data_IF_187273106626
#
_entry.id   IF_187273106626
#
_cell.length_a   1.000
_cell.length_b   1.000
_cell.length_c   1.000
_cell.angle_alpha   90.00
_cell.angle_beta   90.00
_cell.angle_gamma   90.00
#
_symmetry.space_group_name_H-M   'P 1'
#
loop_
_entity.id
_entity.type
_entity.pdbx_description
1 polymer ?
#
# COMPACT_ATOMS: atom_id res chain seq x y z
N UNK A 1 7.49 -33.46 -4.11
CA UNK A 1 6.99 -32.84 -2.72
C UNK A 1 5.28 -32.90 -3.71
N UNK A 2 4.31 -33.72 -2.19
CA UNK A 2 3.06 -33.51 -2.67
C UNK A 2 2.22 -32.51 -1.82
N UNK A 3 1.85 -32.26 -2.61
CA UNK A 3 0.28 -30.98 -1.48
C UNK A 3 -0.55 -31.63 -1.70
N UNK A 4 -0.93 -31.85 -0.55
CA UNK A 4 -2.06 -32.61 -0.24
C UNK A 4 -3.05 -30.95 0.58
N UNK A 5 -4.58 -31.56 -0.51
CA UNK A 5 -5.37 -30.39 -0.27
C UNK A 5 -6.60 -30.68 0.32
N UNK A 6 -6.32 -30.60 1.28
CA UNK A 6 -7.97 -30.86 2.27
C UNK A 6 -8.01 -29.96 2.99
N UNK A 7 -7.50 -29.09 3.91
CA UNK A 7 -7.99 -27.53 4.51
C UNK A 7 -7.19 -26.75 5.11
N UNK A 8 -6.57 -26.28 3.78
CA UNK A 8 -5.51 -24.92 3.49
C UNK A 8 -4.36 -25.56 2.75
N UNK A 9 -3.22 -24.22 2.75
CA UNK A 9 -2.15 -24.56 1.91
C UNK A 9 -1.29 -24.87 2.51
N UNK A 10 -0.80 -26.46 3.23
CA UNK A 10 0.90 -26.46 4.10
C UNK A 10 1.52 -27.96 3.61
N UNK A 11 2.31 -27.79 3.85
CA UNK A 11 3.19 -29.56 3.95
C UNK A 11 3.20 -29.93 5.05
N UNK A 12 2.31 -30.73 4.98
CA UNK A 12 2.39 -32.04 6.43
C UNK A 12 2.41 -33.29 5.86
N UNK A 13 3.56 -34.11 6.27
CA UNK A 13 3.04 -35.22 6.19
C UNK A 13 3.15 -36.30 6.91
N UNK A 14 2.14 -35.76 7.83
CA UNK A 14 2.05 -36.29 9.69
C UNK A 14 0.64 -35.72 9.59
N UNK A 15 0.14 -36.96 10.43
CA UNK A 15 -1.88 -36.50 10.95
C UNK A 15 -1.74 -35.55 11.76
N UNK A 16 -2.54 -34.74 11.37
CA UNK A 16 -2.99 -33.61 12.31
C UNK A 16 -3.26 -34.37 13.29
N UNK A 17 -2.43 -33.76 15.17
CA UNK A 17 -2.70 -34.13 16.70
C UNK A 17 -3.19 -32.52 16.25
N UNK A 18 -4.15 -32.35 17.92
CA UNK A 18 -5.10 -31.14 18.13
C UNK A 18 -4.53 -30.18 18.67
N UNK A 19 -3.04 -30.22 18.61
CA UNK A 19 -2.02 -28.69 19.70
C UNK A 19 -1.37 -28.54 17.88
N UNK A 20 -1.34 -28.71 16.73
CA UNK A 20 -0.16 -28.55 15.57
C UNK A 20 -1.25 -27.39 15.19
N UNK A 21 -0.47 -26.51 15.48
CA UNK A 21 -0.81 -25.18 14.89
C UNK A 21 -0.29 -25.10 13.41
N UNK A 22 -0.96 -25.07 12.67
CA UNK A 22 -0.27 -24.79 11.35
C UNK A 22 -1.40 -23.36 10.33
N UNK A 23 -0.76 -22.63 9.41
CA UNK A 23 -1.24 -22.18 8.77
C UNK A 23 -2.15 -22.52 7.10
N UNK A 24 -3.57 -21.76 7.24
CA UNK A 24 -4.15 -22.58 6.58
C UNK A 24 -4.37 -20.64 5.32
N UNK A 25 -4.92 -21.04 4.31
CA UNK A 25 -6.16 -20.25 3.69
C UNK A 25 -7.30 -20.27 4.43
N UNK A 26 -7.39 -18.55 4.86
CA UNK A 26 -8.65 -18.03 4.59
C UNK A 26 -9.46 -18.06 4.07
N UNK A 27 -11.25 -18.50 4.52
CA UNK A 27 -12.26 -18.79 3.42
C UNK A 27 -12.82 -17.63 3.30
N UNK A 28 -13.28 -17.16 2.10
CA UNK A 28 -13.71 -16.25 1.95
C UNK A 28 -15.14 -15.47 2.83
N UNK A 29 -15.56 -16.44 3.07
CA UNK A 29 -16.71 -15.94 4.62
C UNK A 29 -16.19 -15.47 6.27
N UNK A 30 -14.75 -16.52 6.25
CA UNK A 30 -14.29 -16.54 7.41
C UNK A 30 -13.82 -14.86 7.21
N UNK A 31 -12.93 -14.30 6.04
CA UNK A 31 -12.52 -13.26 5.98
C UNK A 31 -13.26 -11.93 5.96
N UNK A 32 -14.46 -11.98 5.58
CA UNK A 32 -15.89 -11.37 5.84
C UNK A 32 -16.01 -10.33 7.42
N UNK A 33 -16.07 -11.73 8.11
CA UNK A 33 -15.96 -12.09 9.15
C UNK A 33 -14.60 -10.87 10.47
N UNK A 34 -13.43 -11.34 9.54
CA UNK A 34 -12.52 -10.90 10.66
C UNK A 34 -12.41 -9.66 10.69
N UNK A 35 -12.34 -9.46 12.03
CA UNK A 35 -12.45 -8.07 12.92
C UNK A 35 -11.09 -6.83 12.09
N UNK A 36 -9.82 -7.40 11.81
CA UNK A 36 -9.26 -6.82 11.00
C UNK A 36 -9.40 -6.12 9.34
N UNK A 37 -10.61 -6.75 8.78
CA UNK A 37 -10.88 -6.59 7.59
C UNK A 37 -12.27 -6.08 7.67
N UNK A 38 -12.41 -4.71 6.73
CA UNK A 38 -13.26 -3.68 6.75
C UNK A 38 -14.43 -3.92 5.39
N UNK A 39 -15.55 -3.25 5.34
CA UNK A 39 -16.60 -3.30 4.60
C UNK A 39 -16.44 -1.89 3.41
N UNK A 40 -16.36 -1.37 2.73
CA UNK A 40 -16.30 -0.43 1.97
C UNK A 40 -17.22 -0.45 0.47
N UNK A 41 -18.47 0.12 0.47
CA UNK A 41 -19.31 0.57 -0.49
C UNK A 41 -18.54 1.43 -2.11
N UNK A 42 -18.28 0.74 -3.15
CA UNK A 42 -17.51 1.01 -4.04
C UNK A 42 -17.96 2.41 -4.57
N UNK A 43 -19.32 2.78 -4.16
CA UNK A 43 -20.28 3.94 -4.76
C UNK A 43 -19.54 5.15 -3.89
N UNK A 44 -19.37 4.69 -2.86
CA UNK A 44 -19.01 5.76 -1.82
C UNK A 44 -17.96 7.20 -2.03
N UNK A 45 -18.09 8.33 -1.99
CA UNK A 45 -17.09 9.18 -2.47
C UNK A 45 -16.22 9.31 -1.78
N UNK A 46 -16.01 8.53 0.09
CA UNK A 46 -15.60 8.56 1.46
C UNK A 46 -15.23 7.32 2.07
N UNK A 47 -14.76 6.62 2.25
CA UNK A 47 -14.36 5.79 3.37
C UNK A 47 -14.27 5.15 4.60
N UNK A 48 -15.14 4.36 5.83
CA UNK A 48 -14.31 4.71 7.13
C UNK A 48 -13.12 3.97 6.89
N UNK A 49 -12.49 3.11 6.06
CA UNK A 49 -11.62 2.29 6.00
C UNK A 49 -10.17 2.46 5.10
N UNK A 50 -9.24 2.23 4.79
CA UNK A 50 -8.81 2.18 4.26
C UNK A 50 -7.51 1.23 4.39
N UNK A 51 -6.94 0.46 3.36
CA UNK A 51 -5.96 -1.01 2.99
C UNK A 51 -6.05 -1.53 1.89
N UNK A 52 -5.42 -2.67 2.17
CA UNK A 52 -5.10 -3.44 1.05
C UNK A 52 -6.50 -3.91 0.96
N UNK A 53 -7.22 -4.49 -0.53
CA UNK A 53 -7.94 -5.13 -1.04
C UNK A 53 -8.06 -6.28 -1.21
N UNK A 54 -8.80 -7.55 -0.43
CA UNK A 54 -8.99 -8.72 -0.19
C UNK A 54 -10.09 -9.51 -1.09
N UNK A 55 -11.02 -8.58 -1.28
CA UNK A 55 -12.07 -9.60 -1.95
C UNK A 55 -13.04 -7.87 -2.43
N UNK A 56 -13.47 -8.03 -3.64
CA UNK A 56 -13.88 -7.03 -4.42
C UNK A 56 -14.90 -8.34 -4.89
N UNK A 57 -16.63 -7.73 -4.73
CA UNK A 57 -17.88 -8.48 -5.39
C UNK A 57 -17.88 -7.70 -6.73
N UNK A 58 -17.47 -6.17 -7.13
CA UNK A 58 -18.26 -5.35 -7.56
C UNK A 58 -18.98 -4.17 -7.54
N UNK A 59 -19.41 -4.57 -6.35
CA UNK A 59 -20.52 -3.70 -5.27
C UNK A 59 -19.78 -3.03 -4.14
N UNK A 60 -18.86 -3.79 -3.55
CA UNK A 60 -17.95 -3.63 -2.36
C UNK A 60 -17.23 -4.49 -1.94
N UNK A 61 -16.21 -3.73 -1.82
CA UNK A 61 -15.06 -4.38 -1.13
C UNK A 61 -14.55 -4.48 0.05
N UNK A 62 -13.92 -5.16 0.61
CA UNK A 62 -13.25 -5.50 1.79
C UNK A 62 -11.48 -5.16 1.75
N UNK A 63 -11.21 -4.75 2.94
CA UNK A 63 -10.40 -3.89 3.01
C UNK A 63 -9.98 -4.47 4.08
N UNK A 64 -8.48 -4.91 4.32
CA UNK A 64 -7.53 -5.09 5.15
C UNK A 64 -6.99 -3.72 5.93
N UNK A 65 -7.46 -3.36 7.33
CA UNK A 65 -7.51 -2.60 7.89
C UNK A 65 -6.73 -2.60 9.05
N UNK A 66 -6.32 -3.62 9.31
CA UNK A 66 -5.21 -4.27 10.45
C UNK A 66 -4.33 -3.24 10.97
N UNK A 67 -3.93 -2.18 10.15
CA UNK A 67 -3.09 -1.34 10.84
C UNK A 67 -1.60 -1.04 9.97
N UNK A 68 -1.28 -2.13 9.87
CA UNK A 68 -0.16 -2.74 9.23
C UNK A 68 -0.18 -4.07 8.40
N UNK A 69 -0.82 -3.34 6.65
CA UNK A 69 -0.64 -4.68 6.29
C UNK A 69 1.05 -4.82 4.92
N UNK A 70 1.64 -5.35 4.90
CA UNK A 70 3.03 -5.47 4.23
C UNK A 70 2.53 -6.95 3.35
N UNK A 71 2.13 -6.38 2.13
CA UNK A 71 1.65 -7.25 0.98
C UNK A 71 3.25 -7.61 0.21
N UNK A 72 3.08 -8.53 -0.78
CA UNK A 72 3.83 -8.94 -1.35
C UNK A 72 3.15 -9.61 -2.84
N UNK A 73 2.75 -8.76 -3.78
CA UNK A 73 2.45 -9.32 -4.87
C UNK A 73 3.92 -9.94 -6.01
N UNK A 74 3.48 -10.85 -6.61
CA UNK A 74 4.04 -11.36 -7.75
C UNK A 74 3.48 -11.84 -8.65
N UNK A 75 3.83 -11.54 -10.01
CA UNK A 75 3.64 -11.67 -11.32
C UNK A 75 4.44 -11.06 -12.38
N UNK A 76 4.07 -12.05 -13.73
CA UNK A 76 4.53 -12.25 -14.82
C UNK A 76 4.16 -10.94 -15.10
N UNK A 77 4.83 -10.14 -16.06
CA UNK A 77 4.35 -9.07 -17.18
C UNK A 77 3.26 -9.79 -17.97
N UNK A 78 2.36 -8.27 -17.71
CA UNK A 78 1.00 -8.47 -18.54
C UNK A 78 -0.17 -9.25 -17.63
N UNK A 79 0.42 -9.62 -16.27
CA UNK A 79 -0.68 -10.39 -15.46
C UNK A 79 -1.55 -9.52 -14.93
N UNK A 80 -1.46 -7.76 -15.32
CA UNK A 80 -2.85 -7.53 -14.39
C UNK A 80 -2.55 -7.05 -12.76
N UNK A 81 -1.31 -6.76 -12.41
CA UNK A 81 -0.80 -6.35 -11.30
C UNK A 81 -1.25 -5.45 -10.85
N UNK A 82 -1.19 -4.27 -11.59
CA UNK A 82 -1.18 -2.92 -11.73
C UNK A 82 -2.66 -2.94 -11.78
N UNK A 83 -3.20 -2.87 -12.66
CA UNK A 83 -4.52 -2.84 -12.96
C UNK A 83 -5.83 -3.52 -11.43
N UNK A 84 -5.11 -4.78 -11.29
CA UNK A 84 -6.35 -5.62 -10.61
C UNK A 84 -5.51 -5.12 -8.50
N UNK A 85 -4.47 -4.93 -8.44
CA UNK A 85 -4.13 -4.20 -7.13
C UNK A 85 -3.80 -3.13 -7.14
N UNK A 86 -2.55 -1.98 -7.79
CA UNK A 86 -2.22 -0.98 -7.45
C UNK A 86 -3.17 0.18 -7.92
N UNK A 87 -3.80 0.23 -8.76
CA UNK A 87 -4.93 1.15 -8.55
C UNK A 87 -6.30 0.91 -8.00
N UNK A 88 -6.69 -0.30 -7.68
CA UNK A 88 -7.97 -0.35 -6.67
C UNK A 88 -7.24 0.12 -5.41
N UNK A 89 -6.14 -0.36 -4.89
CA UNK A 89 -5.62 0.11 -3.35
C UNK A 89 -5.65 1.59 -3.56
N UNK A 90 -4.75 2.43 -4.37
CA UNK A 90 -4.39 3.43 -4.20
C UNK A 90 -6.03 4.38 -4.43
N UNK A 91 -7.17 4.15 -5.13
CA UNK A 91 -8.26 4.90 -5.37
C UNK A 91 -9.13 4.88 -3.97
N UNK A 92 -8.50 3.47 -3.17
CA UNK A 92 -9.35 3.01 -0.96
C UNK A 92 -8.87 4.01 -0.47
N UNK A 93 -7.24 3.74 -0.80
CA UNK A 93 -6.77 4.91 0.06
C UNK A 93 -6.39 6.45 -0.24
N UNK A 94 -7.28 7.09 -0.98
CA UNK A 94 -7.79 8.14 -1.81
C UNK A 94 -9.29 8.41 -0.99
N UNK A 95 -9.47 7.63 -0.97
CA UNK A 95 -11.04 7.83 -0.65
C UNK A 95 -10.97 7.73 1.08
N UNK A 96 -10.05 7.23 1.65
CA UNK A 96 -9.98 6.91 3.08
C UNK A 96 -9.29 8.42 3.94
N UNK A 97 -8.45 8.83 2.58
CA UNK A 97 -7.90 10.02 2.87
C UNK A 97 -6.20 10.02 3.30
N UNK A 98 -5.74 9.29 3.43
CA UNK A 98 -4.27 8.44 3.80
C UNK A 98 -3.28 9.37 2.26
N UNK A 99 -2.41 9.45 3.12
CA UNK A 99 -0.75 9.91 2.59
C UNK A 99 -0.40 8.70 1.67
N UNK A 100 0.09 8.98 0.35
CA UNK A 100 0.55 7.52 0.30
C UNK A 100 2.27 8.23 -0.51
N UNK A 101 3.26 7.19 -0.66
CA UNK A 101 4.45 7.68 -1.57
C UNK A 101 4.29 5.95 -2.21
N UNK A 102 4.18 6.51 -3.81
CA UNK A 102 4.19 5.58 -4.67
C UNK A 102 5.44 5.27 -5.90
N UNK A 103 6.03 4.44 -5.95
CA UNK A 103 6.85 4.54 -6.92
C UNK A 103 6.60 3.78 -8.24
N UNK A 104 6.41 4.79 -9.36
CA UNK A 104 5.38 4.39 -10.92
C UNK A 104 6.76 4.69 -11.34
N UNK A 105 7.19 3.70 -12.20
CA UNK A 105 8.67 3.52 -12.97
C UNK A 105 7.90 4.01 -14.79
N UNK A 106 6.87 3.91 -14.85
CA UNK A 106 6.29 4.13 -16.78
C UNK A 106 5.83 5.02 -16.28
N UNK A 107 4.92 5.95 -15.32
CA UNK A 107 3.95 7.30 -14.74
C UNK A 107 2.29 6.44 -15.17
N UNK A 108 2.31 5.06 -15.34
CA UNK A 108 1.08 4.51 -15.47
C UNK A 108 0.05 5.17 -14.17
N UNK A 109 0.34 4.79 -12.72
CA UNK A 109 -0.32 5.58 -11.72
C UNK A 109 -0.84 6.71 -11.62
N UNK A 110 0.06 7.77 -12.02
CA UNK A 110 0.05 9.23 -12.28
C UNK A 110 -1.19 9.49 -13.30
N UNK A 111 -0.34 8.78 -14.28
CA UNK A 111 -1.63 9.07 -16.17
C UNK A 111 -3.36 8.94 -15.28
N UNK A 112 -2.92 7.84 -14.77
CA UNK A 112 -4.59 6.95 -14.34
C UNK A 112 -5.50 7.70 -13.26
N UNK A 113 -4.30 7.64 -12.10
CA UNK A 113 -4.84 8.58 -10.80
C UNK A 113 -4.63 9.91 -10.80
N UNK A 114 -4.16 10.51 -11.17
CA UNK A 114 -3.38 11.96 -10.82
C UNK A 114 -4.55 13.24 -11.12
N UNK A 115 -5.22 12.80 -11.84
CA UNK A 115 -6.41 13.96 -11.86
C UNK A 115 -7.69 13.58 -10.70
N UNK A 116 -7.97 12.33 -10.65
CA UNK A 116 -8.99 11.92 -9.61
C UNK A 116 -8.44 12.03 -7.96
N UNK A 117 -7.06 12.17 -7.76
CA UNK A 117 -6.57 12.84 -6.90
C UNK A 117 -6.48 14.33 -6.22
N UNK A 118 -6.43 14.61 -7.31
CA UNK A 118 -5.98 16.13 -7.66
C UNK A 118 -7.74 16.56 -7.09
N UNK A 119 -8.46 16.28 -7.99
CA UNK A 119 -9.92 16.36 -7.31
C UNK A 119 -10.47 16.40 -6.39
N UNK A 120 -10.13 15.33 -5.70
CA UNK A 120 -10.14 15.28 -3.67
C UNK A 120 -9.22 15.78 -2.76
N UNK A 121 -8.70 16.67 -3.46
CA UNK A 121 -7.71 17.75 -2.32
C UNK A 121 -6.60 17.33 -2.30
N UNK A 122 -5.68 16.46 -3.09
CA UNK A 122 -4.63 16.08 -2.87
C UNK A 122 -3.39 16.44 -3.59
N UNK A 123 -2.68 16.97 -2.65
CA UNK A 123 -1.42 17.61 -2.99
C UNK A 123 0.00 16.66 -3.71
N UNK A 124 -0.21 16.56 -5.10
CA UNK A 124 1.17 15.45 -6.11
C UNK A 124 2.08 16.53 -5.47
N UNK A 125 2.95 15.18 -5.40
CA UNK A 125 4.55 15.89 -5.46
C UNK A 125 5.09 14.95 -6.35
N UNK A 126 5.80 15.14 -7.80
CA UNK A 126 6.25 14.19 -8.27
C UNK A 126 7.18 14.57 -8.81
N UNK A 127 8.15 13.49 -8.46
CA UNK A 127 9.62 13.41 -8.67
C UNK A 127 9.87 12.73 -9.48
N UNK A 128 10.07 13.46 -10.94
CA UNK A 128 10.77 13.35 -12.17
C UNK A 128 12.47 12.58 -12.32
N UNK A 129 12.34 10.95 -11.85
CA UNK A 129 13.63 11.49 -12.18
C UNK A 129 15.01 11.10 -13.68
N UNK A 130 13.51 10.88 -14.59
CA UNK A 130 14.25 10.73 -15.81
C UNK A 130 13.93 12.09 -16.39
N UNK A 131 13.34 12.90 -16.78
CA UNK A 131 13.25 14.61 -16.79
C UNK A 131 12.93 14.87 -15.67
N UNK A 132 13.91 15.69 -15.24
CA UNK A 132 13.74 16.32 -13.70
C UNK A 132 13.61 17.82 -14.11
N UNK A 133 13.24 18.54 -15.25
CA UNK A 133 12.55 19.92 -15.92
C UNK A 133 11.05 19.36 -15.95
N UNK A 134 10.89 18.20 -15.70
CA UNK A 134 9.26 17.84 -15.68
C UNK A 134 8.52 17.74 -14.31
N UNK A 135 8.99 18.03 -13.09
CA UNK A 135 8.61 17.80 -12.26
C UNK A 135 9.03 18.62 -10.90
N UNK A 136 8.91 17.75 -9.07
CA UNK A 136 8.51 19.15 -8.55
C UNK A 136 10.27 18.92 -7.81
N UNK A 137 10.85 19.81 -7.93
CA UNK A 137 12.25 20.25 -6.74
C UNK A 137 12.23 19.65 -6.04
N UNK A 138 13.70 18.57 -5.49
CA UNK A 138 13.55 18.45 -3.90
C UNK A 138 15.13 19.03 -3.62
N UNK A 139 15.35 19.01 -2.50
CA UNK A 139 16.68 19.35 -1.71
C UNK A 139 16.63 18.72 -0.52
N UNK A 140 17.18 17.69 -0.40
CA UNK A 140 17.11 17.10 0.75
C UNK A 140 18.04 18.14 1.95
N UNK A 141 18.80 18.91 1.87
CA UNK A 141 19.39 19.85 3.02
C UNK A 141 18.31 20.55 3.21
N UNK A 142 17.21 20.84 2.46
CA UNK A 142 16.20 21.94 2.78
C UNK A 142 15.42 21.62 4.09
N UNK A 143 15.31 20.58 5.10
CA UNK A 143 14.78 20.47 5.80
C UNK A 143 15.78 20.38 7.19
N UNK A 144 16.99 19.60 7.08
CA UNK A 144 17.97 20.31 7.79
C UNK A 144 18.23 21.80 8.41
N UNK A 145 18.42 22.50 7.09
CA UNK A 145 19.08 23.83 7.03
C UNK A 145 17.75 24.58 7.36
N UNK A 146 16.24 24.14 7.64
CA UNK A 146 14.95 24.73 8.67
C UNK A 146 15.44 24.36 10.02
N UNK A 147 15.54 23.61 10.10
CA UNK A 147 15.78 23.17 11.49
C UNK A 147 16.64 23.88 11.98
N UNK A 148 17.94 23.80 11.28
CA UNK A 148 19.34 24.76 12.02
C UNK A 148 18.82 26.43 12.35
N UNK A 149 17.96 27.05 11.19
CA UNK A 149 17.69 28.42 11.55
C UNK A 149 16.76 28.25 12.67
N UNK A 150 15.72 27.45 13.03
CA UNK A 150 14.95 27.30 14.41
C UNK A 150 15.67 27.30 15.51
N UNK A 151 17.04 27.36 15.59
CA UNK A 151 17.95 27.02 16.38
C UNK A 151 18.46 25.64 17.17
N UNK A 152 17.59 24.25 16.40
CA UNK A 152 18.01 23.33 16.84
C UNK A 152 19.29 22.52 16.50
N UNK A 153 20.37 22.46 16.37
CA UNK A 153 21.83 22.53 15.84
C UNK A 153 21.60 20.87 15.99
N UNK A 154 21.66 20.15 16.84
CA UNK A 154 21.90 19.11 17.20
C UNK A 154 21.05 18.14 16.42
N UNK A 155 19.76 18.61 16.05
CA UNK A 155 18.93 17.61 15.36
C UNK A 155 19.49 18.15 13.84
N UNK A 156 19.64 18.97 13.57
CA UNK A 156 20.12 19.55 12.03
C UNK A 156 21.45 19.06 11.90
N UNK A 157 22.57 18.79 12.54
CA UNK A 157 23.49 17.74 12.62
C UNK A 157 23.32 16.45 12.68
N UNK A 158 22.78 15.70 12.91
CA UNK A 158 21.86 14.26 13.12
C UNK A 158 21.28 13.66 11.76
N UNK A 159 20.51 14.94 11.19
CA UNK A 159 19.84 14.76 9.95
C UNK A 159 20.69 14.64 8.95
N UNK A 160 21.62 15.81 8.79
CA UNK A 160 22.75 16.09 8.00
C UNK A 160 23.70 14.37 7.69
N UNK A 161 24.00 14.29 9.28
CA UNK A 161 24.46 12.94 9.23
C UNK A 161 24.06 11.20 8.40
N UNK A 162 22.89 11.56 8.48
CA UNK A 162 21.52 10.33 7.93
C UNK A 162 21.77 10.30 6.46
N UNK A 163 21.87 11.59 6.16
CA UNK A 163 21.27 11.71 4.64
C UNK A 163 23.11 11.54 3.76
N UNK A 164 24.44 12.05 4.51
CA UNK A 164 25.84 11.65 4.59
C UNK A 164 25.76 10.02 4.51
N UNK A 165 25.19 8.98 5.04
CA UNK A 165 25.57 7.65 5.38
C UNK A 165 24.57 6.89 4.81
N UNK A 166 24.11 7.32 3.88
CA UNK A 166 22.64 6.79 2.80
C UNK A 166 23.34 7.14 0.98
#
# INVERSE_FOLDING_TARGET
MFFEREEGFGITTEKKTKNDGYSKLMSEKDMKKDYGIKKVHLVDDSYDAGGFPVINDGKDAWVDDSGQPHALIMGASGSGKTQCMMFPLLKILARHGESVIVTDPKGELYEECGKMLQEKGYRIILLNFRDPKEGAAWNPFSYPYRIYKEGNVDKANELLQDLASN
#
